data_IF_199185684580
#
_entry.id   IF_199185684580
#
_cell.length_a   1.000
_cell.length_b   1.000
_cell.length_c   1.000
_cell.angle_alpha   90.00
_cell.angle_beta   90.00
_cell.angle_gamma   90.00
#
_symmetry.space_group_name_H-M   'P 1'
#
loop_
_entity.id
_entity.type
_entity.pdbx_description
1 polymer ?
#
# COMPACT_ATOMS: atom_id res chain seq x y z
N UNK A 1 35.37 3.58 21.92
CA UNK A 1 33.99 4.10 21.80
C UNK A 1 33.33 2.96 23.12
N UNK A 2 32.85 3.97 23.92
CA UNK A 2 31.85 3.10 24.89
C UNK A 2 31.21 2.22 24.71
N UNK A 3 30.72 1.41 25.64
CA UNK A 3 29.68 0.96 25.40
C UNK A 3 28.08 1.47 25.47
N UNK A 4 28.42 2.23 26.34
CA UNK A 4 26.96 3.18 26.44
C UNK A 4 26.37 4.26 25.36
N UNK A 5 27.57 4.76 24.74
CA UNK A 5 27.17 5.29 23.29
C UNK A 5 26.53 4.28 22.51
N UNK A 6 26.91 2.86 22.34
CA UNK A 6 25.97 2.28 20.75
C UNK A 6 24.50 1.83 21.84
N UNK A 7 24.07 1.69 22.97
CA UNK A 7 22.79 1.86 23.45
C UNK A 7 22.27 2.85 23.63
N UNK A 8 22.67 3.92 23.50
CA UNK A 8 22.10 5.52 23.54
C UNK A 8 21.61 6.00 21.93
N UNK A 9 22.28 5.36 20.34
CA UNK A 9 22.52 5.67 19.61
C UNK A 9 21.12 4.68 19.28
N UNK A 10 21.38 2.93 19.32
CA UNK A 10 19.98 2.71 19.19
C UNK A 10 18.69 2.88 20.13
N UNK A 11 18.19 3.70 20.61
CA UNK A 11 17.33 3.94 21.66
C UNK A 11 16.79 4.97 20.70
N UNK A 12 17.41 6.17 19.90
CA UNK A 12 17.47 7.19 18.88
C UNK A 12 16.31 6.82 17.90
N UNK A 13 16.93 5.57 17.03
CA UNK A 13 16.66 4.93 16.25
C UNK A 13 15.50 4.45 16.17
N UNK A 14 14.79 3.45 17.19
CA UNK A 14 14.13 3.06 17.83
C UNK A 14 12.77 4.24 17.97
N UNK A 15 13.02 4.93 18.44
CA UNK A 15 12.40 6.44 18.85
C UNK A 15 11.97 7.12 17.27
N UNK A 16 12.15 7.27 16.35
CA UNK A 16 12.42 7.89 15.24
C UNK A 16 11.43 7.01 14.24
N UNK A 17 11.48 5.64 14.77
CA UNK A 17 10.82 4.25 13.78
C UNK A 17 9.55 4.32 14.14
N UNK A 18 9.81 4.60 15.55
CA UNK A 18 8.11 4.77 16.24
C UNK A 18 7.23 5.77 15.20
N UNK A 19 8.17 7.10 15.26
CA UNK A 19 7.38 8.01 14.82
C UNK A 19 6.98 8.53 13.37
N UNK A 20 7.23 7.42 12.31
CA UNK A 20 7.28 7.65 10.73
C UNK A 20 6.68 6.03 10.32
N UNK A 21 5.95 5.98 10.33
CA UNK A 21 5.09 4.21 9.39
C UNK A 21 5.74 3.82 8.56
N UNK A 22 6.20 2.87 8.42
CA UNK A 22 7.06 2.38 7.02
C UNK A 22 8.22 2.72 7.20
N UNK A 23 8.87 3.45 7.83
CA UNK A 23 10.74 2.95 7.89
C UNK A 23 10.97 1.73 8.40
N UNK A 24 11.83 1.48 7.42
CA UNK A 24 12.00 -0.28 7.24
C UNK A 24 13.73 -0.19 8.12
N UNK A 25 13.98 -1.41 8.84
CA UNK A 25 15.07 -1.91 9.67
C UNK A 25 15.64 -3.02 9.17
N UNK A 26 16.78 -3.79 9.42
CA UNK A 26 17.52 -4.58 8.71
C UNK A 26 16.66 -6.00 8.92
N UNK A 27 15.85 -5.95 9.66
CA UNK A 27 15.48 -7.44 9.94
C UNK A 27 14.10 -7.55 9.81
N UNK A 28 13.56 -6.58 8.77
CA UNK A 28 12.04 -6.28 8.23
C UNK A 28 11.77 -7.72 7.09
N UNK A 29 10.56 -8.06 7.49
CA UNK A 29 10.20 -9.24 6.50
C UNK A 29 9.63 -8.27 5.16
N UNK A 30 10.49 -9.25 3.99
CA UNK A 30 9.54 -9.33 2.64
C UNK A 30 7.84 -8.76 2.50
N UNK A 31 7.41 -9.72 3.53
CA UNK A 31 5.75 -9.37 3.77
C UNK A 31 5.44 -8.12 3.83
N UNK A 32 6.00 -7.38 5.16
CA UNK A 32 5.50 -6.17 6.20
C UNK A 32 6.30 -4.89 4.84
N UNK A 33 7.23 -5.42 4.00
CA UNK A 33 7.63 -3.96 3.02
C UNK A 33 6.88 -4.07 2.28
N UNK A 34 6.40 -5.12 1.71
CA UNK A 34 5.51 -5.28 0.39
C UNK A 34 3.99 -4.47 1.07
N UNK A 35 3.31 -4.92 2.10
CA UNK A 35 2.13 -4.30 2.67
C UNK A 35 2.28 -2.98 3.02
N UNK A 36 3.71 -1.86 3.08
CA UNK A 36 3.57 -0.41 3.59
C UNK A 36 3.88 -0.03 1.92
N UNK A 37 4.54 -0.67 1.22
CA UNK A 37 4.60 -0.23 -0.25
C UNK A 37 3.17 -0.18 -0.66
N UNK A 38 2.15 -1.63 -0.34
CA UNK A 38 1.16 -1.12 -1.09
C UNK A 38 0.30 -0.06 -0.49
N UNK A 39 -0.14 -0.22 1.09
CA UNK A 39 -0.54 1.19 1.58
C UNK A 39 -0.31 2.31 0.59
N UNK A 40 0.98 2.89 0.75
CA UNK A 40 1.70 4.05 0.16
C UNK A 40 0.73 4.29 -0.92
N UNK A 41 1.03 3.28 -1.85
CA UNK A 41 0.33 3.18 -3.46
C UNK A 41 -1.09 3.79 -3.31
N UNK A 42 -1.57 2.91 -2.45
CA UNK A 42 -2.95 2.91 -2.40
C UNK A 42 -3.82 4.50 -1.46
N UNK A 43 -2.87 4.79 -0.93
CA UNK A 43 -2.79 6.24 -0.31
C UNK A 43 -2.91 7.11 -1.08
N UNK A 44 -1.66 7.15 -2.41
CA UNK A 44 -1.25 7.59 -3.34
C UNK A 44 -2.71 7.98 -4.31
N UNK A 45 -3.47 7.20 -4.27
CA UNK A 45 -4.06 6.92 -5.50
C UNK A 45 -5.66 7.32 -5.03
N UNK A 46 -5.80 7.70 -3.53
CA UNK A 46 -7.32 8.15 -3.19
C UNK A 46 -6.60 10.22 -2.99
N UNK A 47 -5.30 10.30 -2.57
CA UNK A 47 -4.95 11.38 -2.62
C UNK A 47 -4.83 11.99 -3.75
N UNK A 48 -4.34 11.24 -5.48
CA UNK A 48 -4.44 12.16 -6.68
C UNK A 48 -5.49 12.14 -7.33
N UNK A 49 -6.45 13.32 -7.79
CA UNK A 49 -7.79 13.47 -8.25
C UNK A 49 -7.31 12.45 -9.59
N UNK A 50 -6.37 12.50 -10.27
CA UNK A 50 -6.48 12.62 -11.75
C UNK A 50 -6.14 10.75 -12.07
N UNK A 51 -5.91 10.26 -10.92
CA UNK A 51 -5.34 9.08 -10.95
C UNK A 51 -6.20 7.83 -10.56
N UNK A 52 -7.36 9.02 -9.71
CA UNK A 52 -8.61 7.96 -9.05
C UNK A 52 -9.25 7.94 -10.02
N UNK A 53 -9.25 8.96 -10.74
CA UNK A 53 -10.35 9.00 -12.20
C UNK A 53 -9.79 7.89 -13.18
N UNK A 54 -8.35 8.13 -13.52
CA UNK A 54 -8.09 6.75 -14.34
C UNK A 54 -8.53 5.64 -13.87
N UNK A 55 -8.09 4.92 -12.85
CA UNK A 55 -8.77 3.79 -12.55
C UNK A 55 -10.41 3.75 -12.57
N UNK A 56 -11.19 5.21 -11.91
CA UNK A 56 -12.62 4.89 -12.03
C UNK A 56 -13.07 4.89 -13.60
N UNK A 57 -12.42 5.34 -14.74
CA UNK A 57 -12.64 4.78 -16.14
C UNK A 57 -12.47 3.53 -16.55
N UNK A 58 -11.30 3.14 -15.92
CA UNK A 58 -11.03 1.87 -16.49
C UNK A 58 -12.22 0.45 -16.21
N UNK A 59 -12.32 0.85 -14.68
CA UNK A 59 -13.61 -0.31 -14.41
C UNK A 59 -14.84 0.28 -14.24
N UNK A 60 -15.12 1.21 -15.12
CA UNK A 60 -16.40 1.86 -15.39
C UNK A 60 -17.53 1.73 -14.37
N UNK A 61 -16.86 2.19 -13.07
CA UNK A 61 -17.45 2.60 -11.95
C UNK A 61 -17.36 3.83 -11.00
N UNK A 62 -18.36 4.40 -10.23
CA UNK A 62 -18.43 6.30 -9.87
C UNK A 62 -16.95 6.36 -8.88
N UNK A 63 -16.81 7.17 -9.05
CA UNK A 63 -15.38 7.81 -8.51
C UNK A 63 -15.52 7.09 -6.97
N UNK A 64 -16.77 7.67 -6.33
CA UNK A 64 -17.11 7.59 -5.04
C UNK A 64 -16.83 6.28 -4.70
N UNK A 65 -16.95 5.49 -5.59
CA UNK A 65 -17.18 4.16 -5.22
C UNK A 65 -16.08 3.49 -5.08
N UNK A 66 -14.70 3.88 -6.21
CA UNK A 66 -13.81 3.68 -6.17
C UNK A 66 -12.60 3.92 -5.32
N UNK A 67 -12.91 5.07 -4.48
CA UNK A 67 -12.69 5.86 -3.15
C UNK A 67 -13.23 4.74 -2.23
N UNK A 68 -14.43 4.49 -2.33
CA UNK A 68 -14.58 3.59 -1.10
C UNK A 68 -14.01 1.81 -1.10
N UNK A 69 -13.55 1.71 -2.35
CA UNK A 69 -13.14 0.28 -2.29
C UNK A 69 -11.70 0.55 -1.90
N UNK A 70 -10.77 1.31 -2.35
CA UNK A 70 -9.47 1.37 -2.13
C UNK A 70 -9.31 1.79 -0.64
N UNK A 71 -10.24 2.58 0.12
CA UNK A 71 -10.17 2.66 1.72
C UNK A 71 -10.75 1.58 2.33
N UNK A 72 -11.75 0.60 2.32
CA UNK A 72 -11.91 -0.88 2.50
C UNK A 72 -10.39 -2.24 2.40
N UNK A 73 -9.50 -1.69 1.38
CA UNK A 73 -8.70 -2.50 1.30
C UNK A 73 -7.36 -2.26 2.25
N UNK A 74 -7.53 -1.52 2.57
CA UNK A 74 -6.56 -0.83 4.13
C UNK A 74 -7.03 -1.69 5.41
N UNK A 75 -8.51 -2.34 5.69
CA UNK A 75 -8.78 -3.17 6.58
C UNK A 75 -8.85 -4.56 6.14
N UNK A 76 -8.36 -5.51 5.69
CA UNK A 76 -8.72 -6.45 5.00
C UNK A 76 -7.40 -7.20 5.09
N UNK A 77 -5.86 -6.87 5.41
CA UNK A 77 -4.76 -7.26 5.57
C UNK A 77 -4.66 -9.00 5.43
N UNK A 78 -6.14 -9.76 5.48
CA UNK A 78 -5.50 -11.16 5.63
C UNK A 78 -5.85 -11.86 4.08
N UNK A 79 -6.02 -11.25 3.06
CA UNK A 79 -6.23 -11.48 1.76
C UNK A 79 -5.51 -11.04 0.57
N UNK A 80 -3.70 -11.00 0.76
CA UNK A 80 -2.77 -10.23 0.54
C UNK A 80 -2.77 -10.66 -1.12
N UNK A 81 -3.13 -11.86 -1.64
CA UNK A 81 -3.04 -12.85 -3.03
C UNK A 81 -4.20 -13.09 -3.36
N UNK A 82 -5.34 -12.82 -3.44
CA UNK A 82 -6.36 -13.61 -4.17
C UNK A 82 -7.06 -12.15 -5.38
N UNK A 83 -7.28 -10.89 -4.82
CA UNK A 83 -8.05 -9.93 -5.11
C UNK A 83 -7.67 -9.08 -6.46
N UNK A 84 -6.43 -8.73 -6.42
CA UNK A 84 -5.54 -7.60 -7.60
C UNK A 84 -5.23 -8.92 -8.76
N UNK A 85 -5.56 -9.71 -9.12
CA UNK A 85 -5.42 -11.42 -10.45
C UNK A 85 -6.63 -10.75 -10.76
N UNK A 86 -7.92 -10.96 -9.92
CA UNK A 86 -9.34 -11.13 -10.55
C UNK A 86 -10.20 -9.90 -11.06
N UNK A 87 -9.25 -8.90 -10.75
CA UNK A 87 -9.88 -7.68 -11.05
C UNK A 87 -9.17 -7.27 -12.48
N UNK A 88 -7.62 -7.41 -12.56
CA UNK A 88 -6.77 -6.92 -13.69
C UNK A 88 -7.30 -8.06 -14.36
N UNK A 89 -7.96 -9.34 -14.84
CA UNK A 89 -7.96 -10.18 -15.34
C UNK A 89 -9.07 -9.91 -16.34
N UNK A 90 -9.74 -9.61 -15.93
CA UNK A 90 -11.24 -9.35 -16.50
C UNK A 90 -11.23 -7.76 -17.42
N UNK A 91 -10.48 -7.22 -17.64
CA UNK A 91 -10.34 -5.87 -18.36
C UNK A 91 -9.37 -6.81 -19.26
N UNK A 92 -8.48 -7.43 -19.58
CA UNK A 92 -7.76 -7.75 -20.33
C UNK A 92 -8.53 -8.95 -21.24
N UNK A 93 -9.37 -9.69 -21.36
CA UNK A 93 -10.54 -10.33 -21.59
C UNK A 93 -11.42 -9.90 -22.55
N UNK A 94 -12.15 -8.43 -21.92
CA UNK A 94 -13.14 -7.56 -22.56
C UNK A 94 -12.72 -6.81 -23.50
N UNK A 95 -10.99 -6.16 -23.25
CA UNK A 95 -10.76 -5.74 -24.78
C UNK A 95 -10.22 -6.42 -25.84
N UNK A 96 -9.45 -7.73 -25.88
CA UNK A 96 -9.03 -8.83 -26.54
C UNK A 96 -10.27 -9.41 -27.17
N UNK A 97 -12.00 -9.17 -27.24
CA UNK A 97 -12.70 -9.72 -27.60
C UNK A 97 -13.80 -8.89 -28.35
N UNK A 98 -13.53 -7.96 -28.40
CA UNK A 98 -14.36 -6.35 -29.47
C UNK A 98 -13.51 -6.38 -30.18
#
# INVERSE_FOLDING_TARGET
MQASDRFNINSQLEHLQAKYVGTGHADLNRFEWAVNIQRDSYASYVGHYPILAYFAIAENESIGRERYSFMQIEEKDSCITSMTLSRFCLCFVVVLTA
#
